data_IF_699860136313
#
_entry.id   IF_699860136313
#
_cell.length_a   1.000
_cell.length_b   1.000
_cell.length_c   1.000
_cell.angle_alpha   90.00
_cell.angle_beta   90.00
_cell.angle_gamma   90.00
#
_symmetry.space_group_name_H-M   'P 1'
#
loop_
_entity.id
_entity.type
_entity.pdbx_description
1 polymer ?
#
# COMPACT_ATOMS: atom_id res chain seq x y z
N UNK A 1 0.27 -13.63 7.55
CA UNK A 1 0.88 -13.72 6.41
C UNK A 1 -0.23 -12.87 5.46
N UNK A 2 0.53 -11.89 5.02
CA UNK A 2 -0.56 -11.53 4.15
C UNK A 2 -0.56 -11.80 2.88
N UNK A 3 -2.28 -11.81 2.91
CA UNK A 3 -2.54 -12.20 1.43
C UNK A 3 -2.05 -11.88 0.09
N UNK A 4 -2.17 -13.40 -0.75
CA UNK A 4 -1.31 -13.13 -2.20
C UNK A 4 -1.97 -12.01 -2.76
N UNK A 5 -1.15 -11.62 -3.38
CA UNK A 5 -1.41 -10.24 -4.04
C UNK A 5 -2.57 -10.87 -5.50
N UNK A 6 -3.97 -10.43 -5.80
CA UNK A 6 -4.45 -11.17 -6.43
C UNK A 6 -3.17 -10.95 -8.11
N UNK A 7 -3.75 -12.85 -8.99
CA UNK A 7 -2.94 -12.69 -10.06
C UNK A 7 -3.16 -11.56 -10.95
N UNK A 8 -1.97 -10.73 -11.51
CA UNK A 8 -2.25 -9.70 -11.98
C UNK A 8 -2.11 -10.59 -13.60
N UNK A 9 -3.29 -10.28 -14.07
CA UNK A 9 -3.62 -10.67 -15.69
C UNK A 9 -2.54 -10.89 -16.66
N UNK A 10 -2.67 -12.02 -17.03
CA UNK A 10 -1.46 -12.18 -17.79
C UNK A 10 -1.23 -11.73 -19.20
N UNK A 11 -2.56 -11.22 -19.81
CA UNK A 11 -2.81 -10.78 -21.13
C UNK A 11 -3.34 -9.37 -21.27
N UNK A 12 -3.15 -8.96 -22.08
CA UNK A 12 -4.04 -7.89 -22.09
C UNK A 12 -5.87 -8.13 -22.70
N UNK A 13 -6.38 -7.22 -22.54
CA UNK A 13 -7.57 -7.41 -22.98
C UNK A 13 -7.78 -6.95 -24.56
N UNK A 14 -9.06 -8.04 -25.52
CA UNK A 14 -8.61 -7.75 -26.55
C UNK A 14 -9.39 -6.72 -27.13
N UNK A 15 -10.73 -6.77 -25.94
CA UNK A 15 -11.77 -5.63 -26.43
C UNK A 15 -11.47 -4.35 -26.25
N UNK A 16 -9.85 -3.86 -25.75
CA UNK A 16 -9.79 -2.98 -25.10
C UNK A 16 -8.38 -2.28 -26.54
N UNK A 17 -8.57 -1.10 -27.24
CA UNK A 17 -7.68 -0.54 -28.07
C UNK A 17 -6.37 0.33 -27.22
N UNK A 18 -5.03 -0.79 -27.99
CA UNK A 18 -3.89 0.08 -26.74
C UNK A 18 -3.88 1.22 -27.52
N UNK A 19 -3.15 2.54 -26.70
CA UNK A 19 -3.51 4.10 -27.58
C UNK A 19 -1.48 4.00 -28.05
N UNK A 20 -1.81 4.79 -29.27
CA UNK A 20 -0.16 4.99 -29.67
C UNK A 20 0.69 5.51 -28.79
N UNK A 21 2.00 4.78 -28.29
CA UNK A 21 2.75 5.18 -27.43
C UNK A 21 2.53 4.92 -26.02
N UNK A 22 1.44 3.86 -25.71
CA UNK A 22 1.23 3.16 -24.36
C UNK A 22 2.64 2.35 -24.26
N UNK A 23 3.41 2.14 -22.86
CA UNK A 23 4.39 1.67 -22.22
C UNK A 23 3.57 0.19 -21.94
N UNK A 24 5.21 -0.55 -21.90
CA UNK A 24 4.25 -1.98 -20.95
C UNK A 24 4.87 -1.34 -19.98
N UNK A 25 3.75 -1.80 -19.20
CA UNK A 25 3.52 -1.70 -17.68
C UNK A 25 4.08 -2.96 -16.85
N UNK A 26 4.96 -3.91 -17.48
CA UNK A 26 5.86 -4.46 -16.91
C UNK A 26 6.82 -4.22 -16.38
N UNK A 27 7.75 -4.39 -15.42
CA UNK A 27 8.57 -3.89 -14.84
C UNK A 27 9.93 -4.02 -15.46
N UNK A 28 10.96 -2.55 -15.61
CA UNK A 28 11.84 -2.93 -16.16
C UNK A 28 12.05 -2.92 -18.23
N UNK A 29 10.71 -3.54 -18.48
CA UNK A 29 10.55 -3.55 -19.89
C UNK A 29 10.75 -2.25 -20.71
N UNK A 30 10.08 -1.56 -20.40
CA UNK A 30 9.65 -0.02 -21.34
C UNK A 30 9.66 -0.23 -22.82
N UNK A 31 9.29 -1.22 -23.34
CA UNK A 31 8.59 -0.94 -24.33
C UNK A 31 7.47 -0.23 -24.38
N UNK A 32 7.43 0.44 -26.11
CA UNK A 32 6.61 1.83 -26.46
C UNK A 32 5.60 0.88 -27.60
N UNK A 33 4.31 0.73 -27.29
CA UNK A 33 3.47 0.00 -28.36
C UNK A 33 3.35 1.51 -29.57
N UNK A 34 3.31 1.26 -31.06
CA UNK A 34 3.19 1.82 -31.80
C UNK A 34 1.92 1.68 -32.49
N UNK A 35 1.20 2.36 -33.24
CA UNK A 35 -0.36 2.22 -33.61
C UNK A 35 0.02 1.53 -35.32
N UNK A 36 -0.56 0.28 -35.36
CA UNK A 36 -0.30 -0.38 -36.43
C UNK A 36 1.38 -1.41 -36.65
N UNK A 37 1.41 -1.48 -35.64
CA UNK A 37 2.65 -2.79 -35.49
C UNK A 37 2.02 -4.30 -35.20
N UNK A 38 2.86 -5.00 -36.04
CA UNK A 38 2.38 -6.20 -35.85
C UNK A 38 2.83 -6.90 -34.31
N UNK A 39 2.09 -7.59 -33.33
CA UNK A 39 1.91 -8.07 -32.12
C UNK A 39 2.57 -9.35 -31.73
N UNK A 40 3.07 -10.05 -32.90
CA UNK A 40 2.98 -11.79 -33.48
C UNK A 40 4.32 -12.02 -32.73
N UNK A 41 5.47 -11.46 -32.85
CA UNK A 41 6.97 -11.36 -32.26
C UNK A 41 7.01 -10.79 -31.69
N UNK A 42 6.87 -9.87 -30.63
CA UNK A 42 7.37 -8.78 -29.67
C UNK A 42 7.48 -9.91 -28.06
N UNK A 43 9.34 -9.63 -28.15
CA UNK A 43 9.88 -10.39 -26.66
C UNK A 43 9.91 -9.58 -25.68
N UNK A 44 9.00 -9.48 -24.53
CA UNK A 44 9.02 -8.83 -23.52
C UNK A 44 9.83 -9.03 -22.44
N UNK A 45 10.51 -8.76 -22.47
CA UNK A 45 11.71 -9.04 -20.86
C UNK A 45 11.75 -7.94 -20.01
N UNK A 46 11.23 -8.58 -18.76
CA UNK A 46 10.77 -7.79 -17.23
C UNK A 46 11.30 -8.52 -16.07
N UNK A 47 10.94 -8.30 -15.48
CA UNK A 47 11.03 -8.42 -13.58
C UNK A 47 9.82 -8.77 -13.46
N UNK A 48 9.98 -10.05 -12.93
CA UNK A 48 7.79 -10.84 -12.19
C UNK A 48 8.05 -10.28 -10.83
N UNK A 49 9.13 -9.72 -10.25
CA UNK A 49 9.72 -9.66 -8.95
C UNK A 49 9.15 -8.72 -7.97
N UNK A 50 8.82 -8.74 -7.32
CA UNK A 50 8.94 -7.06 -6.44
C UNK A 50 10.44 -6.57 -6.19
N UNK A 51 10.69 -4.88 -6.65
CA UNK A 51 12.16 -4.54 -5.68
C UNK A 51 11.79 -5.24 -4.72
N UNK A 52 13.36 -5.17 -4.05
CA UNK A 52 14.30 -5.86 -2.42
C UNK A 52 15.34 -4.84 -2.69
N UNK A 53 15.08 -4.72 -1.36
CA UNK A 53 15.86 -3.52 -0.77
C UNK A 53 16.64 -4.02 0.68
N UNK A 54 17.74 -4.81 0.76
CA UNK A 54 17.83 -5.58 1.92
C UNK A 54 19.65 -5.67 2.26
N UNK A 55 19.80 -5.09 3.03
CA UNK A 55 21.31 -5.20 3.37
C UNK A 55 22.35 -3.94 2.48
N UNK A 56 21.76 -3.04 2.54
CA UNK A 56 22.01 -2.10 1.20
C UNK A 56 22.37 -2.40 -0.52
N UNK A 57 21.76 -3.84 -0.44
CA UNK A 57 21.94 -4.22 -1.65
C UNK A 57 20.13 -4.09 -2.42
N UNK A 58 20.29 -4.03 -3.36
CA UNK A 58 18.84 -3.72 -4.27
C UNK A 58 18.99 -4.43 -5.48
N UNK A 59 17.96 -5.11 -5.47
CA UNK A 59 17.38 -6.11 -6.65
C UNK A 59 15.79 -6.83 -6.56
N UNK A 60 15.75 -7.45 -7.63
CA UNK A 60 14.56 -8.18 -7.64
C UNK A 60 14.14 -9.15 -6.82
N UNK A 61 12.89 -9.59 -6.27
CA UNK A 61 12.31 -11.19 -5.65
C UNK A 61 13.34 -12.40 -7.09
N UNK A 62 12.79 -11.96 -8.24
CA UNK A 62 13.01 -12.92 -9.04
C UNK A 62 14.16 -13.27 -9.89
N UNK A 63 15.25 -12.50 -9.04
CA UNK A 63 16.14 -13.04 -9.59
C UNK A 63 17.68 -13.06 -8.50
N UNK A 64 18.65 -13.20 -8.74
CA UNK A 64 19.75 -13.26 -7.75
C UNK A 64 20.19 -11.65 -7.59
N UNK A 65 20.48 -11.48 -9.16
CA UNK A 65 21.17 -10.11 -9.32
C UNK A 65 20.74 -8.77 -8.25
N UNK A 66 21.80 -8.78 -7.34
CA UNK A 66 21.75 -6.85 -6.41
C UNK A 66 22.84 -6.07 -6.95
N UNK A 67 22.95 -4.98 -6.82
CA UNK A 67 23.57 -4.05 -6.95
C UNK A 67 23.52 -3.04 -5.66
N UNK A 68 24.42 -2.18 -5.17
CA UNK A 68 24.14 -1.67 -4.24
C UNK A 68 24.14 0.21 -4.50
N UNK A 69 24.26 0.12 -5.57
CA UNK A 69 23.80 1.85 -6.30
C UNK A 69 22.71 1.68 -7.00
N UNK A 70 21.60 3.06 -6.39
CA UNK A 70 20.19 2.71 -7.26
C UNK A 70 20.18 2.89 -8.59
N UNK A 71 21.22 4.18 -9.44
CA UNK A 71 21.64 4.00 -10.66
C UNK A 71 21.30 2.56 -11.59
N UNK A 72 22.37 1.88 -10.56
CA UNK A 72 22.72 0.48 -10.98
C UNK A 72 20.96 -0.23 -10.70
N UNK A 73 20.64 -0.02 -10.09
CA UNK A 73 19.66 -0.97 -10.21
C UNK A 73 18.12 -0.25 -11.27
N UNK A 74 17.82 0.93 -11.40
CA UNK A 74 17.14 1.42 -12.42
C UNK A 74 17.96 0.62 -13.77
N UNK A 75 18.72 0.06 -14.02
CA UNK A 75 19.53 -0.53 -15.51
C UNK A 75 19.58 -2.39 -14.71
N UNK A 76 19.40 -3.00 -14.19
CA UNK A 76 18.87 -4.13 -13.85
C UNK A 76 17.95 -4.40 -15.11
N UNK A 77 18.61 -5.23 -16.26
CA UNK A 77 17.64 -5.66 -17.14
C UNK A 77 16.80 -6.93 -16.48
N UNK A 78 15.66 -7.23 -17.54
CA UNK A 78 14.39 -7.90 -16.52
C UNK A 78 14.86 -9.66 -16.62
N UNK A 79 14.50 -9.82 -15.85
CA UNK A 79 15.23 -11.68 -15.46
C UNK A 79 14.22 -12.59 -16.25
N UNK A 80 13.37 -12.11 -16.81
CA UNK A 80 11.89 -13.18 -17.75
C UNK A 80 11.69 -12.61 -18.67
N UNK A 81 11.59 -13.53 -19.80
CA UNK A 81 11.33 -13.34 -21.47
C UNK A 81 9.71 -13.38 -21.33
N UNK A 82 8.67 -12.70 -21.61
CA UNK A 82 7.44 -13.47 -22.32
C UNK A 82 7.13 -12.99 -23.75
N UNK A 83 6.17 -13.65 -24.60
CA UNK A 83 6.32 -13.62 -26.31
C UNK A 83 4.73 -12.30 -26.39
N UNK A 84 4.56 -11.61 -25.18
CA UNK A 84 3.96 -10.44 -25.49
C UNK A 84 4.26 -9.33 -24.85
N UNK A 85 4.15 -8.00 -24.71
CA UNK A 85 3.81 -7.16 -23.82
C UNK A 85 2.57 -6.79 -23.27
N UNK A 86 2.61 -6.34 -21.89
CA UNK A 86 1.38 -5.99 -21.53
C UNK A 86 1.43 -4.40 -21.62
N UNK A 87 0.43 -3.49 -22.41
CA UNK A 87 0.54 -2.21 -22.35
C UNK A 87 -0.90 -1.63 -21.89
N UNK A 88 -2.12 -2.53 -21.61
CA UNK A 88 -3.69 -2.34 -21.22
C UNK A 88 -3.70 -2.98 -20.07
N UNK A 89 -3.71 -4.33 -20.04
CA UNK A 89 -3.63 -5.25 -18.74
C UNK A 89 -5.50 -5.76 -19.10
N UNK A 90 -5.57 -6.79 -18.25
CA UNK A 90 -7.48 -6.84 -17.73
C UNK A 90 -8.22 -5.73 -17.37
N UNK A 91 -8.33 -4.67 -17.39
CA UNK A 91 -9.23 -3.76 -17.53
C UNK A 91 -9.58 -3.16 -15.39
N UNK A 92 -8.58 -3.24 -14.84
CA UNK A 92 -8.42 -2.53 -13.57
C UNK A 92 -7.01 -1.94 -13.65
N UNK A 93 -6.83 -1.14 -14.83
CA UNK A 93 -6.03 -0.10 -14.99
C UNK A 93 -7.05 1.37 -14.44
N UNK A 94 -7.12 1.92 -13.93
CA UNK A 94 -8.14 2.58 -13.66
C UNK A 94 -8.08 3.82 -14.65
N UNK A 95 -8.62 4.26 -15.11
CA UNK A 95 -8.82 5.47 -16.41
C UNK A 95 -7.97 6.34 -15.99
N UNK A 96 -7.52 7.31 -17.00
CA UNK A 96 -6.96 8.16 -17.24
C UNK A 96 -7.61 9.55 -16.53
N UNK A 97 -6.57 10.42 -15.79
CA UNK A 97 -7.47 11.41 -15.30
C UNK A 97 -7.45 11.26 -13.76
N UNK A 98 -7.58 9.86 -13.27
CA UNK A 98 -8.47 10.15 -11.78
C UNK A 98 -7.55 9.26 -10.81
N UNK A 99 -7.29 10.13 -9.27
CA UNK A 99 -7.02 9.47 -8.17
C UNK A 99 -6.73 8.27 -7.95
N UNK A 100 -5.22 7.80 -7.23
CA UNK A 100 -4.56 6.91 -7.05
C UNK A 100 -4.92 6.43 -5.97
N UNK A 101 -5.82 5.24 -6.25
CA UNK A 101 -6.29 4.75 -4.88
C UNK A 101 -5.45 3.98 -4.10
N UNK A 102 -5.06 4.34 -2.87
CA UNK A 102 -4.56 3.50 -1.69
C UNK A 102 -5.05 2.27 -1.37
N UNK A 103 -5.07 1.10 -1.47
CA UNK A 103 -5.45 -0.20 -0.79
C UNK A 103 -5.02 -0.11 0.88
N UNK A 104 -3.93 0.00 1.31
CA UNK A 104 -3.10 -0.43 2.58
C UNK A 104 -1.92 1.28 2.74
N UNK A 105 -1.77 1.51 4.41
CA UNK A 105 -1.37 2.96 4.53
C UNK A 105 -0.59 2.19 5.51
N UNK A 106 0.86 2.46 5.57
CA UNK A 106 1.83 1.91 6.59
C UNK A 106 0.85 2.53 7.98
N UNK A 107 0.98 1.62 8.89
CA UNK A 107 0.23 2.66 10.18
C UNK A 107 1.12 1.75 11.35
N UNK A 108 0.97 2.34 12.50
CA UNK A 108 1.77 2.32 14.02
C UNK A 108 0.98 2.56 15.20
N UNK A 109 1.24 1.60 16.05
CA UNK A 109 0.65 2.56 17.63
C UNK A 109 1.38 2.03 18.89
N UNK A 110 1.35 2.87 19.71
CA UNK A 110 1.28 2.52 20.83
C UNK A 110 0.19 2.94 21.87
N UNK A 111 0.53 2.26 23.12
CA UNK A 111 -1.03 2.42 24.00
C UNK A 111 -0.16 2.70 25.13
N UNK A 112 -1.24 3.73 26.10
CA UNK A 112 -1.03 3.87 27.57
C UNK A 112 -2.10 3.14 28.19
N UNK A 113 -2.54 3.34 29.72
CA UNK A 113 -3.39 2.69 30.10
C UNK A 113 -4.86 2.73 29.70
N UNK A 114 -4.44 3.96 29.69
CA UNK A 114 -6.22 4.70 29.01
C UNK A 114 -6.45 5.10 27.83
N UNK A 115 -5.22 5.07 26.96
CA UNK A 115 -5.17 5.97 25.57
C UNK A 115 -4.70 4.54 24.72
N UNK A 116 -5.01 4.16 23.05
CA UNK A 116 -4.30 4.09 22.38
C UNK A 116 -3.59 4.77 21.34
N UNK A 117 -2.53 5.12 21.03
CA UNK A 117 -2.23 6.04 20.10
C UNK A 117 -1.87 6.17 18.97
N UNK A 118 -2.31 5.51 17.58
CA UNK A 118 -2.04 5.10 15.84
C UNK A 118 -1.89 6.55 14.93
N UNK A 119 -0.86 5.89 14.79
CA UNK A 119 -0.31 6.66 13.59
C UNK A 119 -0.88 6.59 12.15
N UNK A 120 -1.19 6.53 11.25
CA UNK A 120 -1.17 6.64 10.03
C UNK A 120 -0.22 6.97 9.42
N UNK A 121 0.51 6.71 8.17
CA UNK A 121 1.71 7.42 7.44
C UNK A 121 1.32 7.94 5.99
N UNK A 122 0.38 8.99 6.34
CA UNK A 122 0.07 9.11 4.78
C UNK A 122 0.13 10.78 4.81
N UNK A 123 1.20 11.21 3.88
CA UNK A 123 1.45 12.91 3.24
C UNK A 123 0.51 13.57 2.66
N UNK A 124 0.66 14.93 3.22
CA UNK A 124 0.08 15.85 2.52
C UNK A 124 -1.28 15.45 2.19
N UNK A 125 -2.13 15.06 3.69
CA UNK A 125 -3.62 14.44 4.01
C UNK A 125 -4.39 16.21 3.32
N UNK A 126 -5.13 16.38 2.77
CA UNK A 126 -5.95 17.42 2.16
C UNK A 126 -7.24 17.49 3.77
N UNK A 127 -6.72 18.15 4.93
CA UNK A 127 -8.32 17.94 5.70
C UNK A 127 -9.31 18.75 5.19
N UNK A 128 -10.02 19.17 4.30
CA UNK A 128 -11.14 19.72 3.53
C UNK A 128 -11.63 18.35 3.15
N UNK A 129 -11.49 17.33 2.43
CA UNK A 129 -11.65 16.32 2.26
C UNK A 129 -11.84 15.29 3.16
N UNK A 130 -11.08 14.95 3.65
CA UNK A 130 -10.78 14.17 4.76
C UNK A 130 -11.52 13.36 5.84
N UNK A 131 -12.28 12.22 5.71
CA UNK A 131 -13.37 11.88 6.30
C UNK A 131 -12.48 10.65 7.30
N UNK A 132 -13.14 11.23 9.07
CA UNK A 132 -12.52 10.73 10.33
C UNK A 132 -13.42 9.92 10.68
N UNK A 133 -14.21 9.05 10.73
CA UNK A 133 -14.93 8.87 11.72
C UNK A 133 -14.74 7.51 12.63
N UNK A 134 -14.70 7.60 14.21
CA UNK A 134 -14.78 7.01 15.16
C UNK A 134 -15.85 6.08 15.41
N UNK A 135 -16.00 4.97 15.45
CA UNK A 135 -17.38 4.38 16.23
C UNK A 135 -16.65 3.34 17.39
N UNK A 136 -17.52 2.57 17.90
CA UNK A 136 -17.19 2.06 19.26
C UNK A 136 -16.06 1.01 18.57
N UNK A 137 -16.17 0.05 18.10
CA UNK A 137 -14.81 -0.88 17.60
C UNK A 137 -15.15 -0.73 15.96
N UNK A 138 -15.13 0.18 15.80
CA UNK A 138 -14.28 0.33 13.95
C UNK A 138 -13.99 2.24 13.93
N UNK A 139 -13.19 2.29 12.76
CA UNK A 139 -12.19 3.19 12.30
C UNK A 139 -12.91 3.23 10.62
N UNK A 140 -13.65 4.23 10.79
CA UNK A 140 -13.52 4.55 9.07
C UNK A 140 -12.93 5.64 8.67
N UNK A 141 -12.11 5.47 7.70
CA UNK A 141 -10.89 6.39 6.81
C UNK A 141 -11.24 6.83 5.37
N UNK A 142 -11.67 7.84 5.11
CA UNK A 142 -11.02 8.29 3.79
C UNK A 142 -10.69 9.42 3.53
N UNK A 143 -9.27 9.29 3.32
CA UNK A 143 -8.44 10.18 3.45
C UNK A 143 -7.80 10.49 1.60
N UNK A 144 -7.63 12.04 1.67
CA UNK A 144 -7.35 11.92 -0.07
C UNK A 144 -6.02 12.79 -0.05
N UNK A 145 -4.66 13.23 -0.82
CA UNK A 145 -4.06 14.12 -0.52
C UNK A 145 -3.74 14.82 -1.76
N UNK A 146 -3.33 16.22 -1.11
CA UNK A 146 -2.81 17.26 -2.27
C UNK A 146 -1.50 17.34 -3.22
N UNK A 147 -1.36 15.52 -3.49
CA UNK A 147 0.01 15.80 -4.41
C UNK A 147 -0.65 15.82 -5.92
N UNK A 148 0.17 16.04 -6.66
CA UNK A 148 0.43 16.35 -8.63
C UNK A 148 -0.66 15.59 -8.91
N UNK A 149 -0.76 14.01 -8.31
CA UNK A 149 -1.55 12.98 -8.61
C UNK A 149 -2.03 13.03 -7.33
N UNK A 150 -3.56 13.46 -6.92
CA UNK A 150 -4.16 12.84 -5.68
C UNK A 150 -4.01 11.34 -5.69
N UNK A 151 -3.72 10.87 -3.99
CA UNK A 151 -3.79 9.94 -3.85
C UNK A 151 -4.86 9.57 -2.70
N UNK A 152 -5.98 8.69 -2.68
CA UNK A 152 -7.14 8.27 -2.21
C UNK A 152 -7.11 7.02 -0.90
N UNK A 153 -7.01 7.18 -0.18
CA UNK A 153 -7.18 6.03 1.18
C UNK A 153 -8.79 5.79 1.39
N UNK A 154 -9.18 4.93 1.19
CA UNK A 154 -10.53 4.75 2.01
C UNK A 154 -10.18 2.87 2.67
N UNK A 155 -10.65 2.70 4.42
CA UNK A 155 -10.56 1.92 4.71
C UNK A 155 -11.48 1.64 5.92
N UNK A 156 -12.23 0.47 6.34
CA UNK A 156 -12.72 0.10 7.29
C UNK A 156 -12.18 -0.46 8.01
N UNK A 157 -11.32 -0.36 9.36
CA UNK A 157 -10.93 -0.79 9.73
C UNK A 157 -11.59 -1.17 11.30
N UNK A 158 -11.86 -2.36 11.45
CA UNK A 158 -12.35 -3.04 12.85
C UNK A 158 -11.20 -2.97 13.97
N UNK A 159 -11.36 -2.27 15.30
CA UNK A 159 -10.58 -1.85 15.51
C UNK A 159 -10.80 -3.24 16.80
N UNK A 160 -9.62 -3.64 17.63
CA UNK A 160 -9.35 -4.51 18.33
C UNK A 160 -10.12 -4.77 19.68
N UNK A 161 -10.39 -3.76 20.70
CA UNK A 161 -10.98 -3.66 21.94
C UNK A 161 -12.40 -2.08 21.57
N UNK A 162 -13.26 -2.18 22.28
CA UNK A 162 -14.12 -0.64 22.18
C UNK A 162 -13.27 0.47 22.58
N UNK A 163 -13.88 1.44 21.94
CA UNK A 163 -13.25 2.81 21.86
C UNK A 163 -14.22 3.76 22.42
N UNK A 164 -14.78 4.29 23.49
CA UNK A 164 -15.07 5.80 23.57
C UNK A 164 -14.73 7.00 22.81
N UNK A 165 -15.89 7.05 21.85
CA UNK A 165 -15.54 7.67 20.47
C UNK A 165 -15.97 9.39 21.28
N UNK A 166 -16.06 9.51 22.00
CA UNK A 166 -16.38 11.41 22.46
C UNK A 166 -15.35 11.68 22.90
N UNK A 167 -14.24 10.86 23.71
CA UNK A 167 -12.93 11.19 24.54
C UNK A 167 -11.71 10.39 23.75
N UNK A 168 -12.33 10.14 22.33
CA UNK A 168 -11.27 10.14 21.04
C UNK A 168 -11.34 11.26 20.16
N UNK A 169 -9.68 11.95 19.87
CA UNK A 169 -9.47 12.63 19.39
C UNK A 169 -8.88 12.41 18.32
N UNK A 170 -8.35 13.16 16.80
CA UNK A 170 -7.67 13.33 16.06
C UNK A 170 -6.68 14.25 15.68
N UNK A 171 -5.71 14.17 14.89
CA UNK A 171 -4.69 15.18 14.33
C UNK A 171 -4.22 14.93 13.21
N UNK A 172 -4.40 15.35 11.97
CA UNK A 172 -3.82 15.51 10.80
C UNK A 172 -2.69 16.29 11.14
N UNK A 173 -1.42 15.70 10.74
CA UNK A 173 -0.38 16.42 10.21
C UNK A 173 0.21 16.27 8.75
N UNK A 174 1.44 16.56 8.59
CA UNK A 174 2.02 17.05 7.23
C UNK A 174 2.55 15.85 6.53
N UNK A 175 3.00 14.38 7.85
CA UNK A 175 3.37 13.39 7.23
C UNK A 175 2.81 12.25 8.05
N UNK A 176 1.23 12.58 8.74
CA UNK A 176 0.47 11.28 9.04
C UNK A 176 -0.79 11.71 9.80
N UNK A 177 -1.87 10.81 9.78
CA UNK A 177 -2.55 10.97 10.73
C UNK A 177 -2.77 10.21 12.13
N UNK A 178 -2.76 11.32 12.97
CA UNK A 178 -2.90 10.32 14.44
C UNK A 178 -4.22 10.44 14.99
N UNK A 179 -4.17 9.41 15.50
CA UNK A 179 -5.60 9.27 16.28
C UNK A 179 -4.97 8.90 17.75
N UNK A 180 -5.69 9.35 18.81
CA UNK A 180 -6.20 8.88 20.32
C UNK A 180 -7.17 8.83 20.72
N UNK A 181 -7.38 7.17 21.00
CA UNK A 181 -8.41 6.84 20.96
C UNK A 181 -8.61 6.15 22.59
N UNK A 182 -9.62 6.47 23.43
CA UNK A 182 -9.88 6.59 24.37
C UNK A 182 -10.66 5.03 24.72
N UNK A 183 -9.78 4.12 25.72
CA UNK A 183 -10.69 2.82 25.34
C UNK A 183 -11.16 2.88 26.56
N UNK A 184 -12.94 2.12 26.38
CA UNK A 184 -13.82 1.94 26.77
C UNK A 184 -13.13 1.23 28.37
N UNK A 185 -12.87 -0.16 28.45
CA UNK A 185 -12.70 -0.99 29.09
C UNK A 185 -10.97 -1.45 30.00
N UNK A 186 -10.29 -0.18 29.34
CA UNK A 186 -8.61 -0.58 30.05
C UNK A 186 -7.89 -1.54 29.29
N UNK A 187 -8.95 -2.05 28.35
CA UNK A 187 -7.78 -3.46 27.59
C UNK A 187 -6.29 -3.31 27.32
N UNK A 188 -5.75 -4.26 27.16
CA UNK A 188 -4.65 -3.84 26.45
C UNK A 188 -4.61 -4.37 24.87
N UNK A 189 -4.36 -3.38 23.64
CA UNK A 189 -4.14 -3.73 22.46
C UNK A 189 -2.93 -4.51 21.89
N UNK A 190 -2.87 -6.09 22.05
CA UNK A 190 -1.77 -6.71 21.17
C UNK A 190 -1.48 -6.24 19.68
N UNK A 191 -2.53 -5.81 18.74
CA UNK A 191 -2.69 -5.32 17.72
C UNK A 191 -4.01 -4.10 17.79
N UNK A 192 -3.73 -3.42 16.64
CA UNK A 192 -4.74 -1.97 16.49
C UNK A 192 -6.09 -3.03 15.86
N UNK A 193 -5.85 -3.62 14.65
CA UNK A 193 -6.94 -3.73 13.84
C UNK A 193 -7.34 -5.70 14.54
N UNK A 194 -8.86 -5.51 15.11
CA UNK A 194 -8.93 -6.62 15.27
C UNK A 194 -9.28 -7.64 14.28
N UNK A 195 -9.31 -8.06 13.00
CA UNK A 195 -8.52 -8.35 11.68
C UNK A 195 -7.28 -9.30 11.37
N UNK A 196 -6.33 -8.34 12.33
CA UNK A 196 -4.91 -8.64 12.46
C UNK A 196 -4.87 -10.54 13.40
N UNK A 197 -4.09 -11.13 12.74
CA UNK A 197 -3.28 -12.26 13.52
C UNK A 197 -2.51 -11.57 14.47
N UNK A 198 -2.98 -12.07 15.75
CA UNK A 198 -1.73 -12.12 16.71
C UNK A 198 -0.15 -12.78 16.77
N UNK A 199 0.78 -12.15 15.89
CA UNK A 199 1.30 -12.31 15.88
C UNK A 199 3.03 -11.75 17.42
N UNK A 200 2.35 -13.18 18.38
CA UNK A 200 3.44 -13.05 19.37
C UNK A 200 4.37 -12.84 19.54
N UNK A 201 4.30 -11.43 19.47
CA UNK A 201 5.62 -10.86 20.47
C UNK A 201 4.59 -9.86 21.33
N UNK A 202 4.16 -9.85 22.75
CA UNK A 202 3.95 -8.87 23.50
C UNK A 202 4.78 -8.30 24.19
N UNK A 203 5.49 -7.18 23.68
CA UNK A 203 5.98 -6.48 24.72
C UNK A 203 5.51 -5.29 25.65
N UNK A 204 5.07 -5.97 26.47
CA UNK A 204 4.53 -5.39 28.03
C UNK A 204 5.52 -4.16 28.13
N UNK A 205 4.78 -2.88 28.09
CA UNK A 205 5.87 -1.66 28.88
C UNK A 205 4.44 -1.73 30.18
N UNK A 206 5.05 -2.25 31.19
CA UNK A 206 4.02 -1.92 32.75
C UNK A 206 4.19 -3.18 33.23
N UNK A 207 5.22 -3.18 34.86
CA UNK A 207 5.41 -3.61 35.87
C UNK A 207 4.05 -4.15 36.21
N UNK A 208 3.64 -4.92 36.55
CA UNK A 208 2.62 -5.64 37.22
C UNK A 208 2.84 -4.96 38.88
N UNK A 209 2.03 -3.74 39.53
CA UNK A 209 2.28 -3.43 40.97
C UNK A 209 1.84 -5.09 42.04
N UNK A 210 3.12 -5.38 42.42
CA UNK A 210 2.15 -6.04 43.63
C UNK A 210 2.30 -5.44 45.11
N UNK A 211 1.17 -5.73 44.95
CA UNK A 211 0.13 -5.43 46.83
C UNK A 211 0.83 -6.42 48.07
#
# INVERSE_FOLDING_TARGET
TPPPPAPESEDDDPSLEIPDGAACKRKTCGATYKKGSSRDEEECVHHPGVPIFHEGSKGYSCCKRRVLEFDQFMKIEGCKTKSRHLFVGSGKNGNGDSEEILSTVRHDFYQTPANVIASFFLKKINKDTAKIELQPKQLVLDLTTTDPTPKRYKAEIPLFASIDPEKSSYKVLGTKLELALAKSDGTSWPVLRGDEALTGEILQIGRAGRA
#
